data_IF_970445807130
#
_entry.id   IF_970445807130
#
_cell.length_a   1.000
_cell.length_b   1.000
_cell.length_c   1.000
_cell.angle_alpha   90.00
_cell.angle_beta   90.00
_cell.angle_gamma   90.00
#
_symmetry.space_group_name_H-M   'P 1'
#
loop_
_entity.id
_entity.type
_entity.pdbx_description
1 polymer ?
#
# COMPACT_ATOMS: atom_id res chain seq x y z
N UNK A 1 41.49 15.31 -36.78
CA UNK A 1 40.99 14.21 -36.34
C UNK A 1 39.60 14.28 -37.18
N UNK A 2 39.15 13.37 -37.25
CA UNK A 2 37.92 13.10 -38.12
C UNK A 2 36.76 12.54 -36.97
N UNK A 3 35.40 13.12 -36.90
CA UNK A 3 34.57 12.41 -36.38
C UNK A 3 34.33 11.48 -36.80
N UNK A 4 33.86 10.39 -35.50
CA UNK A 4 33.35 9.01 -36.04
C UNK A 4 32.25 8.22 -35.19
N UNK A 5 32.36 8.79 -33.98
CA UNK A 5 31.36 8.11 -33.01
C UNK A 5 30.14 8.96 -32.86
N UNK A 6 29.32 8.42 -32.28
CA UNK A 6 27.97 9.32 -31.63
C UNK A 6 27.53 8.91 -30.49
N UNK A 7 27.20 9.36 -29.00
CA UNK A 7 27.43 8.58 -28.12
C UNK A 7 26.63 9.85 -26.92
N UNK A 8 25.21 9.19 -26.84
CA UNK A 8 24.04 9.75 -25.84
C UNK A 8 24.45 9.74 -23.97
N UNK A 9 24.55 10.47 -23.27
CA UNK A 9 24.50 10.29 -22.17
C UNK A 9 23.38 11.19 -21.23
N UNK A 10 23.25 11.16 -19.38
CA UNK A 10 22.50 12.00 -19.12
C UNK A 10 22.53 13.26 -19.34
N UNK A 11 24.06 14.14 -19.18
CA UNK A 11 24.53 14.85 -19.93
C UNK A 11 24.17 16.24 -21.23
N UNK A 12 24.36 15.33 -22.53
CA UNK A 12 24.36 15.45 -23.48
C UNK A 12 24.59 14.52 -24.57
N UNK A 13 24.32 14.56 -26.08
CA UNK A 13 25.02 14.12 -26.74
C UNK A 13 26.37 14.47 -27.72
N UNK A 14 27.02 13.41 -27.14
CA UNK A 14 28.65 13.79 -27.95
C UNK A 14 29.10 13.17 -29.33
N UNK A 15 29.96 13.87 -29.80
CA UNK A 15 30.46 13.45 -30.97
C UNK A 15 32.02 12.65 -30.54
N UNK A 16 31.94 11.68 -31.14
CA UNK A 16 34.03 11.44 -30.72
C UNK A 16 34.69 11.31 -31.85
N UNK A 17 35.88 11.27 -31.86
CA UNK A 17 36.99 11.13 -32.90
C UNK A 17 37.15 9.80 -32.84
N UNK A 18 38.55 9.46 -33.50
CA UNK A 18 39.10 8.08 -33.70
C UNK A 18 39.76 7.87 -32.41
N UNK A 19 39.76 8.43 -31.89
CA UNK A 19 41.16 9.07 -30.63
C UNK A 19 40.10 9.13 -29.40
N UNK A 20 39.26 8.64 -29.47
CA UNK A 20 38.14 9.12 -28.30
C UNK A 20 37.93 10.18 -27.33
N UNK A 21 38.49 11.17 -28.25
CA UNK A 21 38.24 12.40 -27.71
C UNK A 21 36.89 12.85 -27.92
N UNK A 22 36.77 13.79 -27.70
CA UNK A 22 35.08 14.65 -27.72
C UNK A 22 35.63 15.98 -28.93
N UNK A 23 34.71 15.58 -30.27
CA UNK A 23 35.17 16.35 -31.08
C UNK A 23 33.88 17.75 -31.28
N UNK A 24 32.44 17.28 -30.79
CA UNK A 24 31.20 17.95 -30.70
C UNK A 24 30.55 17.80 -29.56
N UNK A 25 29.68 18.29 -29.36
CA UNK A 25 29.04 18.02 -27.54
C UNK A 25 27.52 19.34 -27.89
N UNK A 26 26.47 18.50 -27.29
CA UNK A 26 25.26 19.12 -27.03
C UNK A 26 25.17 18.26 -26.08
N UNK A 27 25.01 19.90 -25.04
CA UNK A 27 24.80 19.34 -23.54
C UNK A 27 23.21 19.78 -23.27
N UNK A 28 22.67 18.60 -22.67
CA UNK A 28 21.61 18.95 -22.09
C UNK A 28 21.54 19.84 -20.57
N UNK A 29 20.47 20.68 -20.28
CA UNK A 29 20.13 21.94 -19.81
C UNK A 29 19.16 21.02 -18.32
N UNK A 30 18.49 20.25 -18.95
CA UNK A 30 17.06 19.68 -17.85
C UNK A 30 16.88 18.09 -18.19
N UNK A 31 16.03 17.40 -17.98
CA UNK A 31 16.04 15.93 -17.47
C UNK A 31 14.69 15.83 -19.34
N UNK A 32 14.48 16.72 -19.50
CA UNK A 32 12.94 16.86 -20.58
C UNK A 32 14.48 16.75 -22.21
N UNK A 33 15.43 17.44 -21.85
CA UNK A 33 16.23 17.53 -22.87
C UNK A 33 17.21 15.89 -23.43
N UNK A 34 17.29 15.39 -22.47
CA UNK A 34 17.38 14.07 -22.17
C UNK A 34 16.53 12.91 -22.48
N UNK A 35 15.36 13.18 -22.42
CA UNK A 35 14.43 12.07 -22.58
C UNK A 35 13.92 12.55 -24.12
N UNK A 36 14.21 13.75 -24.71
CA UNK A 36 14.13 14.07 -26.18
C UNK A 36 15.42 14.08 -26.93
N UNK A 37 16.79 12.90 -26.12
CA UNK A 37 18.15 13.33 -27.12
C UNK A 37 18.04 12.69 -28.40
N UNK A 38 17.03 12.06 -28.60
CA UNK A 38 17.16 11.20 -30.34
C UNK A 38 17.04 13.06 -31.23
N UNK A 39 16.20 14.05 -30.80
CA UNK A 39 16.30 15.54 -31.48
C UNK A 39 18.01 15.85 -31.27
N UNK A 40 18.74 15.66 -30.53
CA UNK A 40 20.04 15.93 -29.93
C UNK A 40 20.86 15.04 -31.43
N UNK A 41 20.62 14.12 -31.29
CA UNK A 41 21.04 12.88 -32.27
C UNK A 41 21.06 13.42 -33.41
N UNK A 42 19.85 13.86 -34.06
CA UNK A 42 19.09 14.46 -35.37
C UNK A 42 19.98 15.24 -35.72
N UNK A 43 20.27 15.94 -34.51
CA UNK A 43 21.34 17.29 -34.86
C UNK A 43 22.60 17.02 -35.45
N UNK A 44 23.22 16.01 -34.69
CA UNK A 44 24.92 15.80 -35.00
C UNK A 44 25.24 15.10 -36.34
N UNK A 45 23.90 13.98 -36.56
CA UNK A 45 24.23 13.06 -37.26
C UNK A 45 23.96 14.20 -38.97
N UNK A 46 23.12 15.12 -39.08
CA UNK A 46 22.62 15.99 -40.30
C UNK A 46 24.05 16.63 -40.29
N UNK A 47 24.96 17.15 -39.04
CA UNK A 47 26.04 17.90 -39.34
C UNK A 47 27.33 17.19 -39.59
N UNK A 48 27.18 15.73 -39.25
CA UNK A 48 28.49 15.09 -39.60
C UNK A 48 28.07 14.07 -40.08
N UNK A 49 28.27 13.67 -41.40
CA UNK A 49 27.88 12.08 -42.31
C UNK A 49 28.96 11.03 -41.23
N UNK A 50 28.44 9.44 -41.66
CA UNK A 50 28.97 8.55 -40.98
C UNK A 50 29.83 8.90 -39.85
N UNK A 51 28.95 8.78 -39.06
CA UNK A 51 29.03 8.74 -37.38
C UNK A 51 27.95 7.25 -36.98
N UNK A 52 28.79 6.51 -36.62
CA UNK A 52 28.45 5.07 -35.69
C UNK A 52 28.17 5.01 -34.69
N UNK A 53 26.96 3.93 -34.47
CA UNK A 53 27.01 3.99 -32.52
C UNK A 53 28.54 3.09 -31.91
N UNK A 54 28.77 3.69 -31.06
CA UNK A 54 29.96 2.63 -30.38
C UNK A 54 29.82 1.16 -29.78
N UNK A 55 30.73 0.20 -30.48
CA UNK A 55 30.61 -1.19 -29.51
C UNK A 55 31.01 -1.10 -28.47
N UNK A 56 30.50 -2.15 -27.40
CA UNK A 56 31.10 -1.97 -25.96
C UNK A 56 32.23 -2.08 -25.26
N UNK A 57 33.55 -2.47 -26.19
CA UNK A 57 34.78 -1.90 -26.00
C UNK A 57 35.08 -0.41 -26.06
N UNK A 58 34.41 0.08 -26.96
CA UNK A 58 34.96 1.90 -27.62
C UNK A 58 34.01 2.40 -26.69
N UNK A 59 32.49 2.32 -26.17
CA UNK A 59 32.16 2.65 -25.23
C UNK A 59 32.54 3.04 -24.04
N UNK A 60 33.32 1.67 -23.34
CA UNK A 60 33.96 1.79 -21.86
C UNK A 60 35.30 2.83 -21.93
N UNK A 61 36.27 2.79 -23.06
CA UNK A 61 37.07 4.17 -23.18
C UNK A 61 36.45 5.73 -23.18
N UNK A 62 35.18 5.50 -24.24
CA UNK A 62 34.68 6.66 -24.23
C UNK A 62 33.84 7.55 -22.64
N UNK A 63 33.48 6.51 -21.77
CA UNK A 63 33.16 6.28 -20.16
C UNK A 63 34.18 6.82 -19.42
N UNK A 64 35.48 6.73 -20.09
CA UNK A 64 36.17 7.32 -18.86
C UNK A 64 36.29 8.88 -19.05
N UNK A 65 36.35 9.17 -19.83
CA UNK A 65 36.19 10.88 -20.32
C UNK A 65 35.23 11.26 -19.48
N UNK A 66 33.95 10.65 -19.42
CA UNK A 66 32.97 11.22 -18.56
C UNK A 66 33.34 11.25 -16.91
N UNK A 67 34.36 10.61 -16.39
CA UNK A 67 35.41 10.42 -14.92
C UNK A 67 36.05 11.36 -14.73
N UNK A 68 35.83 12.50 -15.55
CA UNK A 68 37.06 13.67 -15.64
C UNK A 68 36.70 14.38 -14.59
N UNK A 69 37.18 15.76 -13.59
CA UNK A 69 36.81 16.79 -12.75
C UNK A 69 35.76 17.26 -13.23
N UNK A 70 35.66 17.53 -15.36
CA UNK A 70 34.57 18.54 -15.66
C UNK A 70 33.25 18.11 -15.70
N UNK A 71 33.76 16.47 -16.11
CA UNK A 71 31.56 15.98 -16.65
C UNK A 71 31.65 15.71 -15.45
N UNK A 72 31.85 15.19 -14.24
CA UNK A 72 31.94 13.86 -13.36
C UNK A 72 30.52 14.72 -12.42
N UNK A 73 30.93 15.93 -11.42
CA UNK A 73 29.67 16.82 -11.39
C UNK A 73 28.24 16.95 -12.04
N UNK A 74 28.44 17.20 -12.77
CA UNK A 74 27.15 17.60 -13.78
C UNK A 74 26.35 15.99 -14.06
N UNK A 75 26.89 15.03 -14.32
CA UNK A 75 26.98 13.84 -14.49
C UNK A 75 25.96 13.03 -13.21
N UNK A 76 27.21 13.64 -12.21
CA UNK A 76 26.28 12.69 -10.87
C UNK A 76 25.12 13.34 -10.65
N UNK A 77 24.91 14.86 -10.46
CA UNK A 77 23.56 15.90 -9.76
C UNK A 77 22.32 15.14 -11.01
N UNK A 78 22.75 15.39 -12.60
CA UNK A 78 21.61 14.86 -12.86
C UNK A 78 21.31 13.48 -13.25
N UNK A 79 22.00 12.10 -12.77
CA UNK A 79 21.49 10.92 -12.53
C UNK A 79 20.92 11.16 -10.79
N UNK A 80 21.28 11.43 -9.84
CA UNK A 80 20.75 11.52 -9.10
C UNK A 80 19.30 12.97 -9.10
N UNK A 81 19.35 13.46 -10.11
CA UNK A 81 17.80 14.17 -10.32
C UNK A 81 16.94 12.99 -10.65
N UNK A 82 17.21 12.24 -11.96
CA UNK A 82 17.05 11.55 -12.87
C UNK A 82 15.81 10.28 -12.08
N UNK A 83 17.00 9.87 -10.55
CA UNK A 83 16.66 8.71 -9.98
C UNK A 83 15.95 9.30 -8.99
N UNK A 84 15.69 10.59 -8.48
CA UNK A 84 14.95 11.20 -7.80
C UNK A 84 12.93 11.15 -8.60
N UNK A 85 13.31 11.39 -9.90
CA UNK A 85 12.04 11.48 -10.83
C UNK A 85 11.58 10.21 -10.96
N UNK A 86 12.60 9.22 -11.02
CA UNK A 86 11.86 7.72 -11.24
C UNK A 86 11.20 7.32 -9.89
N UNK A 87 11.63 7.54 -8.69
CA UNK A 87 11.01 7.52 -7.58
C UNK A 87 10.26 8.07 -7.01
N UNK A 88 10.07 9.26 -7.28
CA UNK A 88 8.54 9.85 -6.98
C UNK A 88 7.41 9.02 -7.96
N UNK A 89 7.49 8.95 -9.25
CA UNK A 89 6.90 8.16 -10.20
C UNK A 89 6.73 6.49 -10.07
N UNK A 90 7.56 5.95 -8.93
CA UNK A 90 7.29 4.63 -8.57
C UNK A 90 6.15 4.86 -7.33
N UNK A 91 5.20 5.59 -6.73
CA UNK A 91 4.68 5.80 -5.71
C UNK A 91 3.40 5.28 -6.38
N UNK A 92 3.13 4.47 -6.36
CA UNK A 92 1.45 3.86 -6.92
C UNK A 92 0.73 3.98 -6.00
N UNK A 93 -0.57 4.15 -6.96
CA UNK A 93 -1.87 3.84 -6.20
C UNK A 93 -2.18 2.88 -5.21
N UNK A 94 -1.76 1.85 -5.68
CA UNK A 94 -2.02 0.85 -4.67
C UNK A 94 -1.14 0.79 -3.62
N UNK A 95 0.41 1.26 -3.22
CA UNK A 95 1.19 1.86 -1.95
C UNK A 95 0.27 2.48 -1.32
N UNK A 96 -0.51 3.81 -1.29
CA UNK A 96 -1.52 4.34 -0.73
C UNK A 96 -2.84 3.36 -0.24
N UNK A 97 -3.28 2.75 -0.76
CA UNK A 97 -4.12 1.62 0.11
C UNK A 97 -3.70 0.86 0.97
N UNK A 98 -2.61 0.09 0.54
CA UNK A 98 -1.52 -0.70 1.35
C UNK A 98 -1.30 0.20 2.79
N UNK A 99 -0.75 0.91 2.39
CA UNK A 99 -0.31 2.29 3.88
C UNK A 99 -1.41 2.49 4.80
N UNK A 100 -2.52 2.88 3.90
CA UNK A 100 -4.01 3.40 4.40
C UNK A 100 -4.95 2.35 5.51
N UNK A 101 -4.78 1.03 4.89
CA UNK A 101 -5.36 -0.22 6.01
C UNK A 101 -4.37 -0.36 6.91
N UNK A 102 -2.76 -0.29 6.22
CA UNK A 102 -1.83 -0.51 7.96
C UNK A 102 -2.16 -0.02 9.02
N UNK A 103 -2.14 1.56 8.69
CA UNK A 103 -2.05 2.20 9.44
C UNK A 103 -3.96 2.27 10.46
N UNK A 104 -4.60 1.85 9.99
CA UNK A 104 -5.87 1.50 10.40
C UNK A 104 -5.48 0.02 11.46
N UNK A 105 -5.04 -1.01 11.11
CA UNK A 105 -4.78 -1.79 12.07
C UNK A 105 -3.65 -1.22 12.75
N UNK A 106 -2.95 -0.64 12.75
CA UNK A 106 -2.38 0.10 14.00
C UNK A 106 -2.84 0.77 14.97
N UNK A 107 -3.83 1.37 14.09
CA UNK A 107 -4.38 2.30 14.78
C UNK A 107 -5.27 1.36 15.90
N UNK A 108 -6.34 0.75 15.38
CA UNK A 108 -7.00 -0.24 16.43
C UNK A 108 -6.05 -0.84 17.38
N UNK A 109 -4.92 -1.61 17.11
CA UNK A 109 -3.99 -1.94 18.03
C UNK A 109 -3.96 -0.90 19.36
N UNK A 110 -3.54 0.17 19.07
CA UNK A 110 -3.05 1.20 19.57
C UNK A 110 -4.20 1.41 20.52
N UNK A 111 -5.36 1.57 20.06
CA UNK A 111 -6.89 2.13 20.75
C UNK A 111 -7.21 1.25 21.80
N UNK A 112 -7.29 -0.17 21.32
CA UNK A 112 -7.43 -1.62 22.28
C UNK A 112 -6.32 -1.27 23.39
N UNK A 113 -5.67 -1.03 22.97
CA UNK A 113 -4.37 -1.06 24.21
C UNK A 113 -4.62 -0.02 24.85
N UNK A 114 -4.63 1.04 24.95
CA UNK A 114 -4.69 2.15 25.73
C UNK A 114 -6.21 2.25 26.19
N UNK A 115 -7.47 1.41 25.44
CA UNK A 115 -8.75 1.30 25.96
C UNK A 115 -9.10 0.12 27.50
N UNK A 116 -7.73 -0.82 27.20
CA UNK A 116 -7.39 -1.31 28.06
C UNK A 116 -6.97 -0.66 29.51
N UNK A 117 -6.18 -0.30 28.99
CA UNK A 117 -5.39 0.64 30.40
C UNK A 117 -6.48 1.52 31.10
N UNK A 118 -7.09 2.40 30.35
CA UNK A 118 -8.19 3.07 30.87
C UNK A 118 -9.11 2.35 31.94
N UNK A 119 -9.39 1.17 31.29
CA UNK A 119 -10.66 0.51 32.02
C UNK A 119 -9.75 0.32 33.13
N UNK A 120 -8.74 -0.69 33.09
CA UNK A 120 -7.69 -0.87 34.52
C UNK A 120 -7.56 0.05 35.32
N UNK A 121 -7.67 1.47 34.75
CA UNK A 121 -7.53 2.49 36.04
C UNK A 121 -8.55 2.71 36.37
N UNK A 122 -9.55 3.31 35.06
CA UNK A 122 -10.93 3.26 35.89
C UNK A 122 -11.63 2.75 36.73
N UNK A 123 -11.36 1.61 36.78
CA UNK A 123 -12.00 0.10 37.63
C UNK A 123 -11.48 0.65 39.10
N UNK A 124 -10.16 1.12 39.51
CA UNK A 124 -9.85 1.43 40.90
C UNK A 124 -10.88 2.68 41.42
N UNK A 125 -11.94 3.42 40.25
CA UNK A 125 -12.90 4.15 40.95
C UNK A 125 -14.15 3.92 40.93
N UNK A 126 -14.14 3.06 39.71
CA UNK A 126 -16.05 2.57 39.69
C UNK A 126 -15.34 1.09 38.69
N UNK A 127 -15.46 0.41 39.72
CA UNK A 127 -15.26 -0.92 38.83
C UNK A 127 -16.87 -1.53 38.47
N UNK A 128 -17.94 -1.03 38.93
CA UNK A 128 -19.26 -1.90 38.49
C UNK A 128 -19.44 -0.67 37.03
N UNK A 129 -19.01 0.41 36.28
CA UNK A 129 -19.00 0.71 35.22
C UNK A 129 -18.39 0.17 34.67
N UNK A 130 -17.09 -0.17 34.72
CA UNK A 130 -16.27 -1.16 33.67
C UNK A 130 -16.66 -2.50 33.64
N UNK A 131 -17.69 -2.99 34.61
CA UNK A 131 -17.83 -4.47 34.41
C UNK A 131 -19.34 -4.39 33.43
N UNK A 132 -20.28 -3.32 33.67
CA UNK A 132 -21.07 -3.52 33.13
C UNK A 132 -20.85 -2.84 31.31
N UNK A 133 -20.45 -2.29 30.83
CA UNK A 133 -20.17 -1.87 29.58
C UNK A 133 -18.83 -2.58 28.81
N UNK A 134 -19.76 -3.62 28.17
CA UNK A 134 -18.41 -4.31 27.44
C UNK A 134 -17.74 -3.96 26.42
N UNK A 135 -18.59 -2.89 25.45
CA UNK A 135 -18.05 -2.58 24.54
C UNK A 135 -17.04 -1.30 24.67
N UNK A 136 -16.08 -1.26 24.24
CA UNK A 136 -15.24 -0.33 24.25
C UNK A 136 -15.28 1.22 23.70
N UNK A 137 -16.09 1.17 22.65
CA UNK A 137 -16.04 2.79 22.10
C UNK A 137 -17.49 3.02 22.92
N UNK A 138 -18.70 2.85 23.30
CA UNK A 138 -19.49 3.12 24.23
C UNK A 138 -18.84 3.51 25.66
N UNK A 139 -18.00 2.88 26.03
CA UNK A 139 -17.58 2.97 27.22
C UNK A 139 -16.70 4.13 27.15
N UNK A 140 -15.73 4.47 26.22
CA UNK A 140 -15.55 6.16 26.25
C UNK A 140 -16.32 7.05 25.51
N UNK A 141 -17.17 6.94 24.97
CA UNK A 141 -18.29 7.76 24.65
C UNK A 141 -19.23 8.10 25.99
N UNK A 142 -19.27 7.18 26.91
CA UNK A 142 -19.87 7.43 28.31
C UNK A 142 -19.20 8.25 29.12
N UNK A 143 -17.82 8.13 29.25
CA UNK A 143 -17.06 8.54 29.88
C UNK A 143 -16.45 10.15 29.82
N UNK A 144 -16.99 10.29 28.32
CA UNK A 144 -16.77 11.60 27.89
C UNK A 144 -18.17 12.53 28.11
N UNK A 145 -18.97 11.93 28.22
CA UNK A 145 -20.64 12.59 28.61
C UNK A 145 -20.85 13.32 29.67
N UNK A 146 -19.62 13.06 30.62
CA UNK A 146 -19.33 14.21 31.89
C UNK A 146 -20.54 13.91 32.78
N UNK A 147 -21.04 12.93 32.90
CA UNK A 147 -22.23 12.32 34.28
C UNK A 147 -21.08 12.01 35.27
N UNK A 148 -20.91 12.07 36.58
CA UNK A 148 -20.55 11.53 37.21
C UNK A 148 -21.09 10.48 37.90
N UNK A 149 -20.78 9.31 37.43
CA UNK A 149 -21.59 8.02 36.75
C UNK A 149 -20.90 6.53 38.44
N UNK A 150 -20.14 7.27 39.07
CA UNK A 150 -19.08 7.07 40.10
C UNK A 150 -21.20 6.99 41.26
N UNK A 151 -21.96 6.26 41.18
CA UNK A 151 -23.28 5.88 41.83
C UNK A 151 -22.67 5.97 43.64
N UNK A 152 -23.74 6.38 44.70
CA UNK A 152 -23.09 5.97 46.00
C UNK A 152 -23.20 5.36 46.69
N UNK A 153 -23.25 4.37 45.78
CA UNK A 153 -23.26 2.67 46.11
C UNK A 153 -22.10 1.98 45.47
N UNK A 154 -20.73 2.50 44.81
CA UNK A 154 -19.50 2.28 44.19
C UNK A 154 -19.10 1.94 45.24
N UNK A 155 -18.21 0.45 45.05
CA UNK A 155 -17.26 -0.40 46.04
C UNK A 155 -15.53 0.52 45.69
N UNK A 156 -15.81 1.44 44.69
CA UNK A 156 -14.14 2.33 43.95
C UNK A 156 -13.85 3.41 45.17
N UNK A 157 -12.64 3.24 44.35
CA UNK A 157 -11.78 4.09 45.88
C UNK A 157 -12.47 6.17 45.34
N UNK A 158 -12.56 6.47 45.90
CA UNK A 158 -12.59 8.28 45.76
C UNK A 158 -11.31 8.51 45.43
N UNK A 159 -10.88 9.01 44.07
CA UNK A 159 -9.88 9.84 43.60
C UNK A 159 -10.32 11.50 43.63
N UNK A 160 -8.98 12.08 43.98
CA UNK A 160 -9.28 13.42 44.36
C UNK A 160 -9.26 13.99 42.91
N UNK A 161 -9.23 15.19 42.74
CA UNK A 161 -9.45 15.90 41.36
C UNK A 161 -8.14 15.72 40.40
N UNK A 162 -6.94 15.99 41.23
CA UNK A 162 -5.93 15.75 40.44
C UNK A 162 -5.42 14.05 39.65
N UNK A 163 -5.50 13.13 40.70
CA UNK A 163 -5.67 11.75 40.18
C UNK A 163 -6.55 11.53 39.18
N UNK A 164 -7.59 12.29 38.91
CA UNK A 164 -8.64 12.22 37.74
C UNK A 164 -8.41 12.63 36.04
N UNK A 165 -7.75 13.91 36.66
CA UNK A 165 -7.21 14.53 35.37
C UNK A 165 -6.25 13.94 34.12
N UNK A 166 -5.46 12.64 34.49
CA UNK A 166 -4.80 11.58 34.01
C UNK A 166 -5.57 10.90 32.92
N UNK A 167 -6.87 10.65 34.04
CA UNK A 167 -7.37 9.56 33.23
C UNK A 167 -8.16 9.91 32.23
N UNK A 168 -8.82 11.72 32.70
CA UNK A 168 -9.62 12.39 31.27
C UNK A 168 -8.62 12.72 30.34
N UNK A 169 -7.46 12.76 30.32
CA UNK A 169 -6.72 13.08 29.25
C UNK A 169 -6.35 11.47 28.48
N UNK A 170 -6.87 10.33 29.18
CA UNK A 170 -6.14 8.98 28.10
C UNK A 170 -7.42 9.20 27.46
N UNK A 171 -8.50 9.50 28.04
CA UNK A 171 -10.12 9.49 27.50
C UNK A 171 -10.16 10.20 26.28
N UNK A 172 -9.94 11.17 26.13
CA UNK A 172 -9.61 12.61 25.18
C UNK A 172 -8.77 11.91 24.07
N UNK A 173 -7.35 11.25 24.46
CA UNK A 173 -6.45 10.89 23.63
C UNK A 173 -7.33 9.99 23.02
N UNK A 174 -7.72 8.42 23.53
CA UNK A 174 -8.41 7.48 22.60
C UNK A 174 -9.94 8.00 21.89
N UNK A 175 -10.33 9.23 22.36
CA UNK A 175 -11.37 9.70 21.53
C UNK A 175 -10.92 10.05 20.29
N UNK A 176 -9.35 10.87 20.61
CA UNK A 176 -9.30 11.52 19.33
C UNK A 176 -8.62 10.48 18.23
N UNK A 177 -8.36 9.15 19.00
CA UNK A 177 -7.61 8.17 18.21
C UNK A 177 -8.74 7.61 17.46
N UNK A 178 -10.54 7.37 17.77
CA UNK A 178 -11.57 6.83 16.72
C UNK A 178 -11.52 8.05 15.95
N UNK A 179 -11.60 9.09 16.24
CA UNK A 179 -11.72 10.22 15.17
C UNK A 179 -11.03 9.84 14.15
N UNK A 180 -9.67 9.85 14.49
CA UNK A 180 -8.49 9.28 13.50
C UNK A 180 -8.91 8.33 12.09
N UNK A 181 -9.40 7.29 13.10
CA UNK A 181 -9.64 5.90 12.74
C UNK A 181 -11.10 6.29 11.12
N UNK A 182 -12.09 6.74 11.94
CA UNK A 182 -12.76 7.38 10.97
C UNK A 182 -12.21 8.09 10.04
N UNK A 183 -11.76 8.80 9.72
CA UNK A 183 -11.09 9.69 9.15
C UNK A 183 -10.11 9.19 7.56
N UNK A 184 -9.37 8.24 8.55
CA UNK A 184 -8.41 7.60 7.48
C UNK A 184 -9.42 5.80 6.66
N UNK A 185 -10.93 5.20 7.51
CA UNK A 185 -11.46 4.77 6.26
C UNK A 185 -12.08 5.55 5.27
N UNK A 186 -12.91 6.56 5.79
CA UNK A 186 -13.04 7.21 4.56
C UNK A 186 -12.04 7.44 3.52
N UNK A 187 -10.92 7.87 3.62
CA UNK A 187 -9.92 7.75 2.71
C UNK A 187 -9.71 6.95 1.98
N UNK A 188 -9.50 5.84 2.78
CA UNK A 188 -9.51 4.33 2.18
C UNK A 188 -10.09 3.98 1.14
N UNK A 189 -11.39 4.43 1.86
CA UNK A 189 -12.87 4.20 1.08
C UNK A 189 -12.66 4.81 -0.10
N UNK A 190 -12.39 5.96 -0.52
CA UNK A 190 -12.09 7.15 -1.66
C UNK A 190 -11.26 6.51 -2.55
N UNK A 191 -10.27 5.66 -2.01
CA UNK A 191 -8.90 5.32 -2.31
C UNK A 191 -9.42 4.33 -3.16
N UNK A 192 -9.75 3.18 -2.53
CA UNK A 192 -10.45 1.83 -3.27
C UNK A 192 -11.37 2.17 -4.24
N UNK A 193 -12.64 3.03 -4.18
CA UNK A 193 -13.61 3.17 -5.15
C UNK A 193 -12.87 3.94 -6.50
N UNK A 194 -11.55 4.62 -5.83
CA UNK A 194 -11.11 5.29 -7.32
C UNK A 194 -10.02 4.30 -7.83
N UNK A 195 -9.46 3.09 -7.50
CA UNK A 195 -8.38 2.74 -8.08
C UNK A 195 -8.78 0.83 -8.44
N UNK A 196 -9.84 0.49 -7.69
CA UNK A 196 -10.11 -0.48 -7.27
C UNK A 196 -11.54 -1.06 -7.18
N UNK A 197 -12.39 -0.32 -8.10
CA UNK A 197 -13.76 -0.71 -8.33
C UNK A 197 -14.48 -2.12 -7.94
N UNK A 198 -13.95 -2.13 -8.82
CA UNK A 198 -14.51 -3.85 -9.01
C UNK A 198 -14.46 -5.08 -8.21
N UNK A 199 -12.89 -4.87 -7.38
CA UNK A 199 -12.39 -5.42 -6.31
C UNK A 199 -13.60 -4.90 -4.86
N UNK A 200 -13.77 -3.78 -4.90
CA UNK A 200 -14.82 -3.27 -4.08
C UNK A 200 -15.96 -3.73 -4.03
N UNK A 201 -16.50 -3.51 -4.99
CA UNK A 201 -17.97 -4.60 -5.31
C UNK A 201 -18.32 -5.60 -5.01
N UNK A 202 -16.76 -6.57 -5.43
CA UNK A 202 -17.39 -7.74 -4.66
C UNK A 202 -16.81 -8.12 -3.72
N UNK A 203 -15.55 -7.52 -3.12
CA UNK A 203 -14.96 -8.20 -1.57
C UNK A 203 -15.59 -6.99 -0.24
N UNK A 204 -15.98 -5.39 -0.90
CA UNK A 204 -15.94 -4.81 0.07
C UNK A 204 -14.68 -3.57 0.29
N UNK A 205 -14.45 -2.82 1.00
CA UNK A 205 -13.39 -1.74 1.04
C UNK A 205 -11.84 -2.45 1.75
N UNK A 206 -12.49 -2.94 2.95
CA UNK A 206 -11.58 -3.43 3.80
C UNK A 206 -11.33 -4.84 3.58
N UNK A 207 -11.91 -5.70 3.13
CA UNK A 207 -11.06 -7.04 2.67
C UNK A 207 -10.79 -7.12 1.80
N UNK A 208 -10.71 -5.67 0.81
CA UNK A 208 -9.83 -5.51 -1.21
C UNK A 208 -8.87 -5.31 -0.41
N UNK A 209 -8.81 -4.17 0.53
CA UNK A 209 -7.47 -3.61 0.78
C UNK A 209 -6.59 -4.73 1.44
N UNK A 210 -6.94 -5.44 2.84
CA UNK A 210 -6.21 -6.41 3.30
C UNK A 210 -5.88 -7.37 2.09
N UNK A 211 -6.70 -7.81 1.23
CA UNK A 211 -5.94 -8.55 0.09
C UNK A 211 -4.94 -8.20 -0.94
N UNK A 212 -4.87 -7.04 -0.65
CA UNK A 212 -3.58 -5.98 -1.82
C UNK A 212 -2.38 -5.98 -0.95
N UNK A 213 -2.73 -5.23 0.30
CA UNK A 213 -1.77 -5.79 1.74
C UNK A 213 -0.94 -7.22 1.87
N UNK A 214 -1.68 -7.91 2.30
CA UNK A 214 -1.11 -9.50 1.69
C UNK A 214 -0.29 -9.89 0.86
N UNK A 215 -0.94 -9.26 -0.66
CA UNK A 215 -0.09 -9.57 -1.74
C UNK A 215 1.20 -8.34 -1.97
N UNK A 216 1.68 -7.24 -1.03
CA UNK A 216 2.24 -6.43 -1.02
C UNK A 216 2.03 -5.69 -2.06
N UNK A 217 1.08 -5.58 -3.57
CA UNK A 217 0.96 -4.96 -4.91
C UNK A 217 -0.29 -5.83 -5.28
N UNK A 218 -1.12 -4.23 -5.85
CA UNK A 218 -2.28 -5.10 -6.81
C UNK A 218 -1.78 -5.68 -7.80
N UNK A 219 -0.65 -5.23 -8.46
CA UNK A 219 -0.19 -6.34 -9.73
C UNK A 219 0.18 -7.67 -9.22
N UNK A 220 0.68 -8.15 -8.40
CA UNK A 220 0.90 -9.56 -7.32
C UNK A 220 -0.34 -10.04 -6.78
N UNK A 221 -0.79 -9.69 -6.47
CA UNK A 221 -2.92 -10.24 -6.22
C UNK A 221 -3.26 -10.06 -7.63
N UNK A 222 -3.15 -9.46 -9.00
CA UNK A 222 -3.65 -10.21 -9.90
C UNK A 222 -3.19 -11.43 -11.14
N UNK A 223 -2.05 -11.38 -10.27
CA UNK A 223 -1.05 -12.75 -10.58
C UNK A 223 -1.13 -13.80 -9.80
N UNK A 224 -2.02 -13.86 -9.04
CA UNK A 224 -1.75 -15.26 -7.95
C UNK A 224 -3.24 -15.64 -8.67
N UNK A 225 -3.23 -16.93 -8.38
CA UNK A 225 -4.47 -17.92 -8.55
C UNK A 225 -5.50 -17.75 -7.36
N UNK A 226 -6.59 -18.03 -7.67
CA UNK A 226 -8.16 -17.83 -6.62
C UNK A 226 -7.20 -18.78 -5.35
N UNK A 227 -6.59 -20.10 -5.50
CA UNK A 227 -6.35 -20.89 -4.64
C UNK A 227 -5.55 -20.33 -3.73
N UNK A 228 -4.84 -19.29 -4.03
CA UNK A 228 -3.84 -18.43 -3.21
C UNK A 228 -4.97 -17.51 -2.11
N UNK A 229 -5.52 -16.72 -3.40
CA UNK A 229 -6.05 -16.25 -2.86
C UNK A 229 -7.31 -16.42 -1.72
N UNK A 230 -7.48 -17.31 -2.19
CA UNK A 230 -8.76 -18.07 -0.82
C UNK A 230 -8.21 -18.07 0.48
N UNK A 231 -6.75 -18.17 0.26
CA UNK A 231 -5.75 -18.80 1.45
C UNK A 231 -4.87 -17.24 2.38
N UNK A 232 -4.89 -16.40 1.54
CA UNK A 232 -4.54 -15.10 2.31
C UNK A 232 -4.93 -14.96 3.40
N UNK A 233 -3.82 -14.87 4.45
CA UNK A 233 -4.21 -14.31 6.22
C UNK A 233 -4.13 -15.68 6.72
N UNK A 234 -3.99 -17.04 5.88
CA UNK A 234 -3.97 -18.02 6.99
C UNK A 234 -2.70 -18.93 6.58
N UNK A 235 -1.58 -18.58 5.94
CA UNK A 235 0.09 -18.86 5.82
C UNK A 235 0.37 -19.80 7.21
N UNK A 236 0.35 -18.95 7.94
CA UNK A 236 0.89 -20.00 9.44
C UNK A 236 -0.03 -21.10 9.57
N UNK A 237 -0.92 -21.15 9.52
CA UNK A 237 -1.99 -22.51 9.74
C UNK A 237 -1.60 -23.18 8.62
N UNK A 238 -1.38 -22.71 7.29
CA UNK A 238 -1.19 -23.51 6.49
C UNK A 238 0.41 -24.07 6.32
N UNK A 239 1.30 -23.69 6.77
CA UNK A 239 2.60 -23.99 6.87
C UNK A 239 2.66 -24.83 8.34
N UNK A 240 1.54 -25.00 8.90
CA UNK A 240 1.87 -26.00 10.26
C UNK A 240 1.05 -27.12 9.36
N UNK A 241 -0.19 -26.79 9.02
CA UNK A 241 -0.74 -28.06 8.26
C UNK A 241 0.88 -29.13 7.22
N UNK A 242 1.15 -28.69 6.30
CA UNK A 242 2.20 -28.76 5.47
C UNK A 242 3.47 -29.74 6.64
N UNK A 243 3.54 -28.81 7.38
CA UNK A 243 5.10 -29.62 8.57
C UNK A 243 4.25 -30.51 9.23
N UNK A 244 2.86 -30.45 10.37
CA UNK A 244 2.56 -31.27 11.76
C UNK A 244 1.49 -32.20 10.60
N UNK A 245 0.79 -31.91 9.67
CA UNK A 245 -0.29 -32.74 9.17
C UNK A 245 -1.67 -32.44 9.87
N UNK A 246 -1.62 -30.99 10.40
CA UNK A 246 -3.05 -30.72 11.41
C UNK A 246 -3.62 -30.08 10.57
N UNK A 247 -5.16 -29.99 10.50
CA UNK A 247 -6.09 -29.45 9.95
C UNK A 247 -5.73 -28.52 8.82
N UNK A 248 -6.16 -28.61 7.34
CA UNK A 248 -5.67 -27.54 6.14
C UNK A 248 -6.32 -26.48 6.78
N UNK A 249 -6.41 -25.04 6.61
CA UNK A 249 -7.27 -24.33 6.34
C UNK A 249 -8.24 -23.89 5.26
N UNK A 250 -9.17 -23.68 5.47
CA UNK A 250 -10.49 -23.68 4.42
C UNK A 250 -10.22 -21.83 3.50
N UNK A 251 -10.16 -21.20 4.39
CA UNK A 251 -9.80 -19.55 3.98
C UNK A 251 -8.77 -19.12 5.01
N UNK A 252 -8.48 -18.02 4.75
CA UNK A 252 -7.82 -16.53 5.76
C UNK A 252 -8.33 -15.74 5.42
N UNK A 253 -8.43 -14.35 5.15
CA UNK A 253 -8.99 -13.00 5.72
C UNK A 253 -10.50 -13.23 5.04
N UNK A 254 -10.92 -14.21 4.31
CA UNK A 254 -12.13 -14.03 3.14
C UNK A 254 -13.02 -14.50 4.79
N UNK A 255 -13.06 -15.13 5.53
CA UNK A 255 -13.93 -15.50 6.48
C UNK A 255 -14.50 -14.48 7.28
N UNK A 256 -13.65 -12.79 6.99
CA UNK A 256 -14.49 -11.67 7.30
C UNK A 256 -15.38 -11.59 6.39
N UNK A 257 -15.78 -11.71 5.54
CA UNK A 257 -17.19 -11.37 4.31
C UNK A 257 -18.46 -11.86 4.83
N UNK A 258 -19.31 -11.03 4.79
CA UNK A 258 -20.36 -11.36 5.03
C UNK A 258 -20.98 -12.38 4.60
N UNK A 259 -21.17 -12.71 3.18
CA UNK A 259 -21.31 -14.16 2.52
C UNK A 259 -20.99 -15.25 3.40
N UNK A 260 -19.84 -15.32 3.96
CA UNK A 260 -19.17 -16.43 4.46
C UNK A 260 -19.41 -16.27 5.97
N UNK A 261 -19.48 -15.62 6.82
CA UNK A 261 -20.11 -15.03 8.05
C UNK A 261 -21.16 -15.87 8.63
N UNK A 262 -22.22 -15.73 7.17
CA UNK A 262 -23.94 -16.09 6.82
C UNK A 262 -24.19 -17.39 6.82
N UNK A 263 -22.90 -18.38 6.15
CA UNK A 263 -23.31 -19.59 5.75
C UNK A 263 -23.04 -20.06 6.54
N UNK A 264 -23.74 -21.67 6.64
CA UNK A 264 -23.39 -22.62 7.14
C UNK A 264 -21.85 -22.51 7.65
N UNK A 265 -21.51 -23.58 8.49
CA UNK A 265 -20.13 -23.92 8.63
C UNK A 265 -19.63 -25.03 7.68
N UNK A 266 -20.37 -25.74 7.53
CA UNK A 266 -20.36 -26.64 6.15
C UNK A 266 -19.63 -26.14 4.98
N UNK A 267 -20.08 -25.00 4.94
CA UNK A 267 -20.38 -24.32 3.31
C UNK A 267 -19.62 -23.30 3.07
N UNK A 268 -19.13 -22.68 4.62
CA UNK A 268 -17.79 -21.65 4.20
C UNK A 268 -16.20 -21.90 3.09
N UNK A 269 -16.20 -23.41 3.06
CA UNK A 269 -15.28 -23.57 2.20
C UNK A 269 -15.84 -23.36 0.21
N UNK A 270 -17.06 -24.15 0.27
CA UNK A 270 -17.14 -23.75 -1.12
C UNK A 270 -17.64 -22.25 -1.02
N UNK A 271 -17.91 -21.76 -0.51
CA UNK A 271 -18.16 -20.19 -0.32
C UNK A 271 -17.16 -18.89 -0.31
N UNK A 272 -16.39 -19.82 0.56
CA UNK A 272 -14.63 -19.19 0.40
C UNK A 272 -13.99 -18.94 -1.17
N UNK A 273 -14.04 -20.42 -1.92
CA UNK A 273 -13.90 -20.28 -3.16
C UNK A 273 -14.20 -19.75 -4.30
N UNK A 274 -15.61 -20.04 -4.26
CA UNK A 274 -16.78 -18.92 -4.99
C UNK A 274 -16.36 -17.48 -5.09
N UNK A 275 -15.68 -17.03 -3.71
CA UNK A 275 -15.64 -15.41 -3.82
C UNK A 275 -14.02 -15.31 -4.11
N UNK A 276 -13.08 -16.37 -3.87
CA UNK A 276 -11.85 -16.28 -4.34
C UNK A 276 -11.63 -15.80 -6.02
N UNK A 277 -12.63 -16.89 -5.96
CA UNK A 277 -12.89 -16.67 -7.91
C UNK A 277 -13.15 -15.54 -8.91
N UNK A 278 -14.00 -14.97 -7.59
CA UNK A 278 -14.63 -13.16 -8.34
C UNK A 278 -13.84 -12.35 -8.33
N UNK A 279 -13.05 -12.33 -6.52
CA UNK A 279 -11.81 -11.54 -6.47
C UNK A 279 -10.66 -11.36 -7.13
N UNK A 280 -10.32 -13.10 -7.53
CA UNK A 280 -9.03 -13.03 -8.77
C UNK A 280 -9.67 -12.47 -10.11
N UNK A 281 -10.90 -12.40 -10.45
CA UNK A 281 -11.49 -12.19 -11.53
C UNK A 281 -11.45 -10.43 -11.42
N UNK A 282 -11.95 -9.66 -10.72
CA UNK A 282 -11.84 -8.63 -10.10
C UNK A 282 -10.72 -7.74 -10.32
N UNK A 283 -9.75 -8.27 -9.48
CA UNK A 283 -8.25 -7.86 -8.99
C UNK A 283 -7.99 -7.69 -10.47
N UNK A 284 -7.68 -8.78 -11.39
CA UNK A 284 -6.88 -8.50 -12.39
C UNK A 284 -7.94 -7.55 -13.51
N UNK A 285 -9.06 -7.04 -13.75
CA UNK A 285 -9.94 -6.18 -14.30
C UNK A 285 -9.35 -4.67 -13.82
N UNK A 286 -9.24 -4.47 -12.68
CA UNK A 286 -8.77 -3.19 -12.13
C UNK A 286 -7.04 -2.72 -12.32
N UNK A 287 -6.12 -4.14 -12.14
CA UNK A 287 -5.05 -3.73 -12.22
C UNK A 287 -4.70 -3.42 -13.66
N UNK A 288 -5.42 -4.12 -14.97
CA UNK A 288 -5.61 -3.99 -16.33
C UNK A 288 -6.19 -2.84 -17.16
N UNK A 289 -7.18 -2.17 -15.72
CA UNK A 289 -7.54 -1.01 -16.19
C UNK A 289 -9.18 -1.02 -16.86
N UNK A 290 -9.74 -2.19 -16.67
CA UNK A 290 -10.90 -2.56 -17.90
C UNK A 290 -12.05 -1.76 -17.37
N UNK A 291 -13.55 -2.38 -17.94
CA UNK A 291 -14.75 -1.75 -17.36
C UNK A 291 -15.45 -2.15 -15.81
N UNK A 292 -16.01 -1.90 -15.44
CA UNK A 292 -16.79 -1.65 -14.32
C UNK A 292 -17.16 -2.95 -14.72
N UNK A 293 -17.44 -4.40 -14.36
CA UNK A 293 -18.24 -5.11 -14.01
C UNK A 293 -18.82 -5.81 -12.58
N UNK A 294 -18.48 -5.15 -11.76
CA UNK A 294 -18.07 -5.26 -9.95
C UNK A 294 -19.68 -6.00 -10.06
N UNK A 295 -20.80 -5.11 -10.02
CA UNK A 295 -21.96 -5.90 -9.74
C UNK A 295 -22.51 -7.04 -10.75
N UNK A 296 -21.68 -7.64 -11.58
CA UNK A 296 -22.53 -8.77 -12.16
C UNK A 296 -21.63 -9.33 -12.03
N UNK A 297 -20.48 -9.59 -11.50
CA UNK A 297 -19.63 -10.47 -10.58
C UNK A 297 -19.84 -10.92 -8.99
N UNK A 298 -20.90 -9.57 -8.60
CA UNK A 298 -21.59 -10.07 -7.56
C UNK A 298 -22.99 -10.72 -7.27
N UNK A 299 -23.56 -10.35 -8.48
CA UNK A 299 -24.84 -11.11 -9.11
C UNK A 299 -24.32 -12.37 -9.18
N UNK A 300 -23.45 -12.54 -10.43
CA UNK A 300 -23.17 -14.03 -10.16
C UNK A 300 -22.90 -14.93 -8.63
N UNK A 301 -21.91 -14.09 -8.14
CA UNK A 301 -21.61 -14.85 -6.96
C UNK A 301 -22.84 -15.61 -6.05
N UNK A 302 -23.89 -14.54 -5.83
CA UNK A 302 -25.08 -14.68 -4.82
C UNK A 302 -25.47 -15.59 -5.48
N UNK A 303 -25.98 -15.58 -6.88
CA UNK A 303 -26.99 -17.02 -8.11
C UNK A 303 -26.23 -18.20 -7.37
N UNK A 304 -24.72 -18.26 -7.40
CA UNK A 304 -23.50 -19.55 -7.30
C UNK A 304 -24.01 -20.39 -6.01
N UNK A 305 -24.30 -19.25 -4.77
CA UNK A 305 -24.31 -19.41 -3.39
C UNK A 305 -25.70 -19.80 -2.73
N UNK A 306 -26.81 -19.36 -3.67
CA UNK A 306 -28.57 -19.58 -3.76
C UNK A 306 -28.33 -21.12 -4.13
N UNK A 307 -27.08 -22.09 -4.95
CA UNK A 307 -27.75 -23.16 -5.27
C UNK A 307 -26.85 -24.54 -4.77
#
# INVERSE_FOLDING_TARGET
>A
MQPKFIFSNIIGTFVFSEQFTIFDKILFRNIEEYKNKGKAEVILKNKYKNLKDPEKKELMRMLSVFNSKEFFPDFHRKSIELTKERIKLSVKDDLLVIQAIDSIEENNKVVNLLTRRLREWYSHYNPEFSRYVSDNEKFIELLMGKKDKKTEESMGADLSRENMEPIIDLIKQIDSQYKLRGRQEQYLEKLMKKNCPNLTAVAGVTIGAKLIEHANSLKHLAELPASVIQLLGAEKALFRHMKTGAKSPKYGILHEHPLISQAKKSEHGKTARALADKIAIAARIDYFKGKFIGDQLRKELEIKLKK
#
